data_IF_128180514610
#
_entry.id   IF_128180514610
#
_cell.length_a   1.000
_cell.length_b   1.000
_cell.length_c   1.000
_cell.angle_alpha   90.00
_cell.angle_beta   90.00
_cell.angle_gamma   90.00
#
_symmetry.space_group_name_H-M   'P 1'
#
loop_
_entity.id
_entity.type
_entity.pdbx_description
1 polymer ?
#
# COMPACT_ATOMS: atom_id res chain seq x y z
N UNK A 1 -9.66 19.45 34.41
CA UNK A 1 -8.84 18.03 34.22
C UNK A 1 -7.58 18.09 33.61
N UNK A 2 -6.30 18.18 34.02
CA UNK A 2 -5.04 17.94 33.75
C UNK A 2 -5.09 16.92 32.92
N UNK A 3 -4.58 17.41 31.50
CA UNK A 3 -4.88 17.06 30.20
C UNK A 3 -3.68 15.91 29.89
N UNK A 4 -4.25 14.31 30.26
CA UNK A 4 -3.47 13.58 29.83
C UNK A 4 -3.87 13.54 27.90
N UNK A 5 -2.51 13.30 27.54
CA UNK A 5 -2.31 13.52 26.01
C UNK A 5 -2.32 11.50 25.21
N UNK A 6 -3.21 11.35 24.80
CA UNK A 6 -2.41 9.75 23.94
C UNK A 6 -1.48 9.52 23.48
N UNK A 7 -0.58 8.51 23.88
CA UNK A 7 0.73 8.35 23.48
C UNK A 7 0.65 7.71 21.70
N UNK A 8 1.30 7.42 21.04
CA UNK A 8 1.40 7.52 19.99
C UNK A 8 3.14 6.93 19.37
N UNK A 9 3.41 5.94 18.73
CA UNK A 9 4.18 5.04 18.49
C UNK A 9 4.47 5.08 16.86
N UNK A 10 5.82 5.67 16.36
CA UNK A 10 5.69 5.45 15.15
C UNK A 10 6.21 3.98 14.82
N UNK A 11 5.67 3.60 13.87
CA UNK A 11 6.06 2.27 13.06
C UNK A 11 7.33 1.75 12.59
N UNK A 12 7.66 3.20 12.02
CA UNK A 12 8.99 3.06 11.34
C UNK A 12 10.62 3.19 12.30
N UNK A 13 10.30 4.02 13.19
CA UNK A 13 11.43 4.02 14.49
C UNK A 13 11.23 3.87 15.62
N UNK A 14 9.68 3.54 16.06
CA UNK A 14 9.56 3.28 17.35
C UNK A 14 9.74 4.53 18.29
N UNK A 15 9.95 5.12 18.20
CA UNK A 15 9.79 6.63 19.03
C UNK A 15 8.57 7.00 19.10
N UNK A 16 8.05 7.33 20.72
CA UNK A 16 7.12 7.74 21.38
C UNK A 16 6.68 8.94 21.16
N UNK A 17 5.58 9.08 20.98
CA UNK A 17 4.96 10.70 20.50
C UNK A 17 3.66 11.04 21.76
N UNK A 18 3.50 12.28 22.15
CA UNK A 18 2.14 12.38 22.43
C UNK A 18 1.44 12.92 21.02
N UNK A 19 0.26 12.64 20.99
CA UNK A 19 -0.76 12.74 20.04
C UNK A 19 -1.73 13.76 20.27
N UNK A 20 -1.29 14.70 19.75
CA UNK A 20 -2.43 16.09 19.72
C UNK A 20 -2.80 16.54 18.98
N UNK A 21 -4.10 17.20 19.15
CA UNK A 21 -5.31 17.70 17.84
C UNK A 21 -4.68 18.15 16.97
N UNK A 22 -5.14 17.86 15.93
CA UNK A 22 -4.06 18.78 14.45
C UNK A 22 -5.21 19.27 13.93
N UNK A 23 -5.38 20.35 12.85
CA UNK A 23 -6.44 20.94 11.96
C UNK A 23 -6.32 19.91 11.42
N UNK A 24 -8.03 20.01 10.31
CA UNK A 24 -8.47 19.60 9.28
C UNK A 24 -7.33 19.62 7.94
N UNK A 25 -7.24 18.55 7.40
CA UNK A 25 -5.94 18.98 6.37
C UNK A 25 -4.64 18.93 6.29
N UNK A 26 -4.54 18.51 7.90
CA UNK A 26 -3.02 18.77 8.70
C UNK A 26 -2.47 17.50 9.01
N UNK A 27 -1.14 17.26 9.25
CA UNK A 27 -0.73 15.35 9.06
C UNK A 27 0.37 16.24 10.42
N UNK A 28 0.67 14.82 11.19
CA UNK A 28 1.91 14.50 12.31
C UNK A 28 2.58 13.90 11.66
N UNK A 29 4.09 14.56 11.76
CA UNK A 29 5.32 13.87 11.23
C UNK A 29 5.95 13.36 12.75
N UNK A 30 6.43 11.96 12.72
CA UNK A 30 7.66 12.05 13.53
C UNK A 30 8.92 12.40 13.26
N UNK A 31 9.43 13.60 14.85
CA UNK A 31 10.45 14.19 14.97
C UNK A 31 11.91 13.32 14.54
N UNK A 32 11.88 11.83 14.34
CA UNK A 32 13.27 11.59 14.65
C UNK A 32 13.20 11.28 13.31
N UNK A 33 12.03 10.46 12.39
CA UNK A 33 12.34 9.26 11.20
C UNK A 33 11.77 10.69 10.25
N UNK A 34 10.70 11.23 10.47
CA UNK A 34 10.64 12.15 9.08
C UNK A 34 8.52 11.41 8.78
N UNK A 35 8.55 10.41 9.25
CA UNK A 35 7.13 9.35 8.56
C UNK A 35 5.86 9.79 9.19
N UNK A 36 4.83 10.27 8.62
CA UNK A 36 3.72 10.69 8.97
C UNK A 36 3.08 9.42 9.57
N UNK A 37 2.51 9.81 10.90
CA UNK A 37 2.29 9.37 11.94
C UNK A 37 0.49 9.19 11.75
N UNK A 38 -0.31 10.66 11.72
CA UNK A 38 -1.21 10.24 11.47
C UNK A 38 -2.11 11.64 10.58
N UNK A 39 -2.62 11.79 10.34
CA UNK A 39 -3.27 12.90 9.29
C UNK A 39 -4.69 12.98 9.90
N UNK A 40 -5.51 14.16 9.41
CA UNK A 40 -6.94 14.29 9.88
C UNK A 40 -7.67 14.96 8.43
N UNK A 41 -8.53 13.41 7.68
CA UNK A 41 -9.56 13.91 6.80
C UNK A 41 -10.41 15.09 7.43
N UNK A 42 -11.17 15.80 5.69
CA UNK A 42 -12.16 16.67 5.84
C UNK A 42 -13.66 15.74 5.87
N UNK A 43 -13.43 14.29 5.77
CA UNK A 43 -14.32 13.38 5.34
C UNK A 43 -15.50 13.01 6.58
N UNK A 44 -16.49 13.20 6.63
CA UNK A 44 -16.82 12.39 8.30
C UNK A 44 -16.78 11.21 7.90
N UNK A 45 -17.63 10.67 8.99
CA UNK A 45 -17.57 8.78 9.32
C UNK A 45 -18.57 8.53 8.06
N UNK A 46 -20.04 9.00 8.06
CA UNK A 46 -20.69 8.96 6.79
C UNK A 46 -20.50 8.93 5.24
N UNK A 47 -19.61 9.95 5.12
CA UNK A 47 -19.27 10.31 4.19
C UNK A 47 -18.42 8.72 3.45
N UNK A 48 -17.31 8.70 4.46
CA UNK A 48 -16.84 7.27 3.84
C UNK A 48 -17.00 5.88 4.42
N UNK A 49 -18.73 5.79 4.74
CA UNK A 49 -19.08 4.90 4.64
C UNK A 49 -20.25 4.77 2.66
N UNK A 50 -20.61 5.95 2.70
CA UNK A 50 -20.86 6.83 1.36
C UNK A 50 -19.74 5.96 0.46
N UNK A 51 -18.36 6.42 0.09
CA UNK A 51 -17.32 6.24 -0.54
C UNK A 51 -17.28 4.45 -0.72
N UNK A 52 -17.59 3.84 0.57
CA UNK A 52 -17.38 2.58 0.58
C UNK A 52 -18.29 1.85 -0.32
N UNK A 53 -19.48 2.29 -0.18
CA UNK A 53 -20.83 2.10 -0.30
C UNK A 53 -20.44 1.78 -1.94
N UNK A 54 -20.19 2.93 -2.54
CA UNK A 54 -19.85 3.59 -3.73
C UNK A 54 -18.90 2.83 -4.65
N UNK A 55 -17.61 2.35 -3.52
CA UNK A 55 -16.75 1.53 -3.94
C UNK A 55 -17.22 -0.10 -4.93
N UNK A 56 -18.08 -0.45 -3.59
CA UNK A 56 -18.77 -1.82 -3.32
C UNK A 56 -19.50 -2.27 -5.09
N UNK A 57 -20.36 -1.17 -5.47
CA UNK A 57 -21.07 -0.78 -6.66
C UNK A 57 -20.17 -0.73 -8.00
N UNK A 58 -19.25 0.17 -7.49
CA UNK A 58 -17.96 0.27 -8.75
C UNK A 58 -18.00 -1.13 -9.07
N UNK A 59 -17.07 -1.66 -8.09
CA UNK A 59 -16.63 -2.90 -8.07
C UNK A 59 -17.27 -3.97 -8.73
N UNK A 60 -18.97 -4.12 -8.10
CA UNK A 60 -19.39 -4.77 -9.11
C UNK A 60 -19.59 -4.67 -10.64
N UNK A 61 -19.80 -3.16 -11.15
CA UNK A 61 -20.03 -2.99 -12.13
C UNK A 61 -18.57 -2.94 -13.11
N UNK A 62 -17.36 -2.99 -12.24
CA UNK A 62 -16.21 -2.77 -13.02
C UNK A 62 -15.91 -5.01 -13.83
N UNK A 63 -16.19 -5.47 -12.98
CA UNK A 63 -16.29 -7.10 -12.99
C UNK A 63 -17.49 -7.87 -13.67
N UNK A 64 -18.47 -7.06 -13.92
CA UNK A 64 -19.60 -7.81 -14.33
C UNK A 64 -19.62 -7.25 -15.69
N UNK A 65 -19.13 -6.46 -16.20
CA UNK A 65 -19.06 -5.54 -17.55
C UNK A 65 -17.27 -6.02 -18.48
N UNK A 66 -17.82 -5.81 -19.75
CA UNK A 66 -17.01 -6.23 -20.78
C UNK A 66 -15.68 -5.24 -20.73
N UNK A 67 -14.17 -5.80 -20.63
CA UNK A 67 -13.59 -5.10 -21.10
C UNK A 67 -13.10 -4.45 -22.33
N UNK A 68 -13.84 -5.06 -23.20
CA UNK A 68 -13.42 -4.42 -24.59
C UNK A 68 -14.92 -5.40 -25.77
N UNK A 69 -15.41 -4.99 -26.29
CA UNK A 69 -16.02 -6.05 -27.57
C UNK A 69 -15.06 -6.27 -28.86
N UNK A 70 -14.80 -7.56 -29.56
CA UNK A 70 -14.19 -8.03 -30.12
C UNK A 70 -15.07 -8.27 -31.14
N UNK A 71 -14.99 -7.94 -32.47
CA UNK A 71 -16.24 -8.29 -33.50
C UNK A 71 -15.43 -9.60 -34.69
N UNK A 72 -15.70 -10.82 -34.51
CA UNK A 72 -14.37 -11.69 -35.55
C UNK A 72 -15.92 -12.39 -36.25
N UNK A 73 -15.70 -12.57 -37.29
CA UNK A 73 -16.49 -13.09 -37.79
C UNK A 73 -17.85 -13.39 -38.26
N UNK A 74 -18.56 -12.06 -37.52
CA UNK A 74 -20.04 -11.71 -37.79
C UNK A 74 -20.21 -11.68 -35.74
N UNK A 75 -19.74 -12.54 -34.77
CA UNK A 75 -19.86 -12.85 -34.09
C UNK A 75 -19.01 -12.22 -32.83
N UNK A 76 -19.87 -11.08 -31.92
CA UNK A 76 -19.29 -10.50 -30.55
C UNK A 76 -19.09 -11.02 -29.55
N UNK A 77 -17.40 -10.86 -29.54
CA UNK A 77 -16.93 -11.84 -28.42
C UNK A 77 -16.54 -10.69 -27.10
N UNK A 78 -17.18 -10.86 -25.72
CA UNK A 78 -17.18 -10.42 -25.24
C UNK A 78 -16.09 -10.73 -23.88
N UNK A 79 -15.18 -9.56 -23.80
CA UNK A 79 -14.23 -10.28 -23.24
C UNK A 79 -14.57 -9.46 -21.08
N UNK A 80 -15.34 -10.11 -20.25
CA UNK A 80 -14.91 -9.78 -18.79
C UNK A 80 -13.71 -10.30 -18.27
N UNK A 81 -13.05 -9.81 -17.36
CA UNK A 81 -12.26 -10.14 -16.42
C UNK A 81 -12.45 -11.28 -15.42
N UNK A 82 -13.62 -12.24 -14.88
CA UNK A 82 -13.86 -13.53 -14.44
C UNK A 82 -13.64 -14.03 -15.29
N UNK A 83 -14.28 -13.73 -16.99
CA UNK A 83 -13.75 -14.90 -18.08
C UNK A 83 -12.63 -14.89 -18.39
N UNK A 84 -11.57 -14.38 -18.44
CA UNK A 84 -10.42 -14.13 -18.30
C UNK A 84 -9.91 -15.05 -17.58
N UNK A 85 -9.73 -14.69 -16.14
CA UNK A 85 -9.42 -16.07 -15.07
C UNK A 85 -9.80 -17.46 -15.43
N UNK A 86 -11.16 -17.73 -15.73
CA UNK A 86 -12.02 -19.06 -16.24
C UNK A 86 -11.37 -19.45 -17.57
N UNK A 87 -10.60 -18.93 -18.27
CA UNK A 87 -10.03 -19.07 -19.52
C UNK A 87 -8.59 -19.98 -19.41
N UNK A 88 -7.76 -18.51 -18.25
CA UNK A 88 -6.75 -18.81 -18.10
C UNK A 88 -6.24 -20.52 -17.05
N UNK A 89 -8.05 -20.98 -16.34
CA UNK A 89 -8.07 -22.01 -15.10
C UNK A 89 -8.03 -22.85 -16.66
N UNK A 90 -9.39 -23.15 -17.19
CA UNK A 90 -9.20 -24.24 -18.52
C UNK A 90 -8.40 -24.31 -19.33
N UNK A 91 -7.30 -23.46 -19.58
CA UNK A 91 -6.18 -23.69 -19.95
C UNK A 91 -5.16 -24.44 -19.06
N UNK A 92 -4.98 -24.81 -17.81
CA UNK A 92 -4.58 -25.37 -17.33
C UNK A 92 -3.41 -24.65 -16.55
N UNK A 93 -3.65 -23.57 -16.43
CA UNK A 93 -2.87 -22.32 -15.47
C UNK A 93 -3.45 -21.95 -14.63
N UNK A 94 -3.79 -22.86 -13.53
CA UNK A 94 -4.29 -23.02 -12.18
C UNK A 94 -3.38 -22.32 -11.17
N UNK A 95 -2.14 -22.00 -11.22
CA UNK A 95 -1.82 -21.42 -9.96
C UNK A 95 -1.86 -19.96 -10.50
N UNK A 96 -1.63 -19.19 -11.92
CA UNK A 96 -1.77 -18.39 -12.23
C UNK A 96 -3.34 -17.44 -12.19
N UNK A 97 -4.44 -18.13 -12.37
CA UNK A 97 -5.79 -17.68 -12.08
C UNK A 97 -5.79 -17.66 -11.03
N UNK A 98 -5.71 -18.41 -10.11
CA UNK A 98 -6.24 -18.73 -8.83
C UNK A 98 -4.93 -17.28 -7.74
N UNK A 99 -3.81 -16.86 -8.44
CA UNK A 99 -2.91 -15.49 -7.89
C UNK A 99 -3.63 -14.48 -8.10
N UNK A 100 -4.04 -14.39 -9.85
CA UNK A 100 -4.45 -13.24 -10.31
C UNK A 100 -5.63 -13.28 -9.60
N UNK A 101 -7.01 -13.83 -9.49
CA UNK A 101 -7.68 -14.15 -8.79
C UNK A 101 -8.11 -13.75 -7.23
N UNK A 102 -7.19 -13.69 -6.37
CA UNK A 102 -6.56 -13.33 -4.99
C UNK A 102 -6.64 -11.96 -5.11
N UNK A 103 -5.83 -11.70 -5.92
CA UNK A 103 -5.22 -10.04 -6.28
C UNK A 103 -6.33 -9.30 -6.62
N UNK A 104 -7.29 -9.51 -7.43
CA UNK A 104 -7.94 -8.78 -8.71
C UNK A 104 -9.34 -8.91 -7.78
N UNK A 105 -9.50 -9.94 -7.34
CA UNK A 105 -10.94 -9.96 -7.16
C UNK A 105 -11.16 -10.21 -5.17
N UNK A 106 -10.94 -11.59 -4.95
CA UNK A 106 -11.36 -11.99 -3.43
C UNK A 106 -10.64 -10.13 -2.49
N UNK A 107 -9.12 -9.87 -2.44
CA UNK A 107 -8.47 -9.42 -1.44
C UNK A 107 -8.93 -7.64 -1.28
N UNK A 108 -9.65 -7.63 -2.45
CA UNK A 108 -9.90 -5.91 -2.99
C UNK A 108 -11.71 -6.26 -2.54
N UNK A 109 -12.20 -7.21 -2.97
CA UNK A 109 -13.41 -6.92 -2.03
C UNK A 109 -13.66 -7.50 -0.10
N UNK A 110 -13.37 -8.74 -0.28
CA UNK A 110 -12.52 -8.77 1.22
C UNK A 110 -12.02 -7.39 1.70
N UNK A 111 -11.44 -6.46 1.14
CA UNK A 111 -10.87 -5.22 2.19
C UNK A 111 -11.80 -4.33 2.36
N UNK A 112 -13.06 -4.11 1.05
CA UNK A 112 -14.45 -3.34 0.93
C UNK A 112 -14.84 -3.82 1.79
N UNK A 113 -15.51 -5.21 2.21
CA UNK A 113 -16.64 -5.23 2.88
C UNK A 113 -16.13 -5.21 4.51
N UNK A 114 -15.13 -6.14 5.11
CA UNK A 114 -14.56 -5.41 6.27
C UNK A 114 -14.25 -3.95 6.22
N UNK A 115 -13.69 -3.11 5.47
CA UNK A 115 -13.44 -1.86 5.99
C UNK A 115 -15.36 -0.86 5.81
N UNK A 116 -16.14 -1.27 5.16
CA UNK A 116 -17.61 -0.99 5.44
C UNK A 116 -18.07 -1.52 6.75
N UNK A 117 -18.19 -3.03 7.17
CA UNK A 117 -18.28 -3.42 8.80
C UNK A 117 -17.77 -2.58 9.31
N UNK A 118 -16.07 -2.11 9.13
CA UNK A 118 -15.77 -1.63 10.58
C UNK A 118 -16.32 -0.14 10.93
N UNK A 119 -16.33 0.72 9.70
CA UNK A 119 -16.71 1.86 9.55
C UNK A 119 -18.73 1.87 10.32
N UNK A 120 -18.92 0.84 9.81
CA UNK A 120 -20.73 0.72 10.61
C UNK A 120 -20.23 0.27 11.87
N UNK A 121 -19.55 -0.12 12.54
CA UNK A 121 -19.44 -0.21 14.02
C UNK A 121 -19.15 0.80 14.33
N UNK A 122 -18.17 1.52 14.08
CA UNK A 122 -18.33 2.72 14.49
C UNK A 122 -19.31 4.08 14.74
N UNK A 123 -20.15 3.59 13.40
CA UNK A 123 -21.27 4.53 13.16
C UNK A 123 -22.28 4.12 14.45
N UNK A 124 -22.45 2.92 14.46
CA UNK A 124 -23.81 2.51 15.25
C UNK A 124 -22.90 2.32 17.03
N UNK A 125 -21.65 3.09 17.75
CA UNK A 125 -21.04 3.81 18.88
C UNK A 125 -21.22 1.95 19.38
N UNK A 126 -20.73 0.89 18.75
CA UNK A 126 -20.63 -0.06 19.52
C UNK A 126 -19.35 -1.23 18.80
N UNK A 127 -18.34 -1.60 19.69
CA UNK A 127 -17.23 -2.42 18.90
C UNK A 127 -18.00 -3.80 19.76
N UNK A 128 -18.19 -4.70 18.49
CA UNK A 128 -18.39 -6.28 18.72
C UNK A 128 -17.18 -6.87 18.90
N UNK A 129 -17.00 -8.12 19.90
CA UNK A 129 -15.64 -8.63 20.31
C UNK A 129 -15.19 -9.42 19.11
N UNK A 130 -15.78 -9.19 17.95
CA UNK A 130 -14.67 -9.93 16.60
C UNK A 130 -14.13 -8.30 15.94
N UNK A 131 -14.51 -7.40 16.51
CA UNK A 131 -13.61 -6.15 15.99
C UNK A 131 -12.22 -6.37 15.87
N UNK A 132 -11.70 -6.58 16.86
CA UNK A 132 -10.66 -7.03 17.11
C UNK A 132 -9.77 -7.97 16.31
N UNK A 133 -10.96 -9.02 15.28
CA UNK A 133 -10.37 -9.98 14.02
C UNK A 133 -10.56 -9.33 13.25
N UNK A 134 -11.47 -8.37 12.67
CA UNK A 134 -11.70 -7.61 11.57
C UNK A 134 -10.68 -6.53 11.15
N UNK A 135 -10.03 -5.87 12.24
CA UNK A 135 -8.72 -5.11 11.90
C UNK A 135 -8.21 -5.81 11.70
N UNK A 136 -7.65 -6.95 12.44
CA UNK A 136 -6.45 -7.28 12.31
C UNK A 136 -6.85 -7.75 10.27
N UNK A 137 -7.33 -8.54 10.09
CA UNK A 137 -7.94 -9.15 8.61
C UNK A 137 -7.56 -7.74 7.72
N UNK A 138 -8.21 -6.75 7.89
CA UNK A 138 -8.06 -5.43 7.16
C UNK A 138 -6.68 -4.84 6.94
N UNK A 139 -6.14 -5.00 8.19
CA UNK A 139 -4.42 -4.55 8.44
C UNK A 139 -3.61 -5.36 7.54
N UNK A 140 -3.81 -6.70 7.27
CA UNK A 140 -3.24 -7.67 6.90
C UNK A 140 -3.64 -7.19 4.74
N UNK A 141 -4.92 -6.90 4.64
CA UNK A 141 -5.26 -7.19 3.52
C UNK A 141 -4.75 -5.96 2.34
N UNK A 142 -4.62 -4.24 3.57
CA UNK A 142 -4.75 -3.22 2.95
C UNK A 142 -3.17 -2.84 1.88
N UNK A 143 -2.28 -3.92 2.14
CA UNK A 143 -0.54 -3.56 1.66
C UNK A 143 -1.27 -4.43 0.38
N UNK A 144 -2.15 -5.17 -0.09
CA UNK A 144 -2.18 -5.99 -1.73
C UNK A 144 -3.33 -6.20 -2.15
N UNK A 145 -4.27 -4.82 -2.03
CA UNK A 145 -5.02 -4.23 -3.30
C UNK A 145 -4.38 -3.19 -3.93
N UNK A 146 -4.14 -3.79 -5.22
CA UNK A 146 -3.70 -3.48 -6.52
C UNK A 146 -4.78 -3.18 -7.47
N UNK A 147 -5.24 -2.41 -6.61
CA UNK A 147 -6.50 -1.90 -8.14
C UNK A 147 -5.98 -0.89 -8.77
N UNK A 148 -5.09 -0.17 -8.49
CA UNK A 148 -4.77 1.10 -9.54
C UNK A 148 -3.82 0.41 -10.52
N UNK A 149 -3.58 -1.32 -9.96
CA UNK A 149 -2.24 -1.65 -11.17
C UNK A 149 -2.98 -2.36 -12.20
N UNK A 150 -4.14 -3.07 -11.53
CA UNK A 150 -4.79 -3.83 -12.48
C UNK A 150 -5.49 -2.68 -13.70
N UNK A 151 -5.73 -1.83 -13.52
CA UNK A 151 -6.39 -0.39 -14.26
C UNK A 151 -5.08 -0.22 -15.13
N UNK A 152 -4.05 0.07 -14.66
CA UNK A 152 -2.35 -0.19 -15.50
C UNK A 152 -2.33 -0.90 -16.69
N UNK A 153 -2.82 -2.34 -15.69
CA UNK A 153 -2.58 -3.72 -16.51
C UNK A 153 -3.67 -3.56 -18.29
N UNK A 154 -4.50 -3.66 -17.41
CA UNK A 154 -5.92 -3.04 -18.47
C UNK A 154 -5.44 -2.44 -19.65
N UNK A 155 -5.07 -1.20 -19.31
CA UNK A 155 -4.83 0.05 -20.16
C UNK A 155 -3.53 -0.86 -21.34
N UNK A 156 -2.45 -1.45 -20.61
CA UNK A 156 -1.25 -1.61 -21.23
C UNK A 156 -1.65 -3.67 -22.52
N UNK A 157 -3.02 -4.12 -21.85
CA UNK A 157 -3.34 -5.08 -22.60
C UNK A 157 -4.05 -4.80 -23.46
N UNK A 158 -5.02 -3.78 -23.55
CA UNK A 158 -5.65 -2.84 -24.40
C UNK A 158 -4.69 -2.25 -25.74
N UNK A 159 -3.56 -1.68 -25.42
CA UNK A 159 -3.00 -0.76 -26.49
C UNK A 159 -1.93 -2.15 -26.92
N UNK A 160 -1.66 -2.84 -26.77
CA UNK A 160 -0.63 -3.79 -26.97
C UNK A 160 -1.31 -4.72 -27.87
N UNK A 161 -2.83 -5.33 -28.08
CA UNK A 161 -3.86 -5.60 -28.80
C UNK A 161 -4.35 -4.74 -29.83
N UNK A 162 -4.75 -3.45 -29.64
CA UNK A 162 -5.17 -2.71 -30.45
C UNK A 162 -3.72 -2.70 -31.52
N UNK A 163 -2.80 -2.90 -31.40
CA UNK A 163 -1.73 -3.03 -32.57
C UNK A 163 -1.72 -4.07 -33.80
N UNK A 164 -2.97 -4.68 -33.31
CA UNK A 164 -2.99 -6.39 -33.87
C UNK A 164 -4.53 -6.20 -34.42
N UNK A 165 -5.28 -6.01 -33.98
CA UNK A 165 -6.95 -5.52 -33.83
C UNK A 165 -7.60 -4.62 -33.58
N UNK A 166 -8.75 -4.67 -34.50
CA UNK A 166 -10.14 -3.03 -33.91
C UNK A 166 -10.32 -3.43 -32.39
N UNK A 167 -9.83 -3.44 -31.79
CA UNK A 167 -10.47 -3.12 -29.88
C UNK A 167 -11.32 -1.91 -29.50
N UNK A 168 -12.55 -2.08 -29.28
CA UNK A 168 -13.69 -0.92 -28.96
C UNK A 168 -13.22 -1.54 -27.44
N UNK A 169 -12.89 -0.27 -26.47
CA UNK A 169 -12.63 0.20 -25.02
C UNK A 169 -14.78 -0.09 -24.65
N UNK A 170 -14.23 -1.35 -23.68
CA UNK A 170 -15.35 -1.39 -23.24
C UNK A 170 -15.75 -0.53 -21.86
N UNK A 171 -17.47 -0.80 -21.34
CA UNK A 171 -17.37 0.03 -19.78
C UNK A 171 -16.83 -0.01 -19.16
N UNK A 172 -15.99 -1.29 -18.64
CA UNK A 172 -15.27 -1.79 -17.74
C UNK A 172 -14.07 -0.70 -17.30
N UNK A 173 -13.36 -0.24 -18.40
CA UNK A 173 -12.19 0.76 -17.92
C UNK A 173 -12.88 1.78 -17.53
N UNK A 174 -13.81 2.27 -17.56
CA UNK A 174 -14.06 3.69 -16.93
C UNK A 174 -14.52 2.88 -15.20
N UNK A 175 -14.78 2.05 -15.19
CA UNK A 175 -15.60 1.10 -14.05
C UNK A 175 -14.04 1.05 -13.10
N UNK A 176 -13.23 0.72 -13.66
CA UNK A 176 -11.84 0.50 -12.97
C UNK A 176 -11.32 1.73 -12.83
N UNK A 177 -11.38 2.73 -13.51
CA UNK A 177 -10.51 3.88 -13.19
C UNK A 177 -11.73 4.57 -12.12
N UNK A 178 -12.21 4.75 -12.04
CA UNK A 178 -13.38 5.46 -10.50
C UNK A 178 -13.16 4.34 -9.72
N UNK A 179 -13.03 3.14 -9.38
CA UNK A 179 -12.70 2.24 -8.38
C UNK A 179 -11.48 2.42 -8.15
N UNK A 180 -10.32 2.77 -9.16
CA UNK A 180 -8.79 2.98 -8.58
C UNK A 180 -8.95 4.35 -7.96
N UNK A 181 -9.70 5.42 -8.54
CA UNK A 181 -9.83 6.64 -7.54
C UNK A 181 -10.34 6.24 -6.09
N UNK A 182 -11.26 5.71 -5.96
CA UNK A 182 -12.03 5.23 -4.79
C UNK A 182 -11.32 4.66 -4.06
N UNK A 183 -10.69 3.89 -4.54
CA UNK A 183 -9.42 2.46 -3.57
C UNK A 183 -8.54 3.70 -2.96
N UNK A 184 -7.90 5.07 -3.62
CA UNK A 184 -7.02 5.41 -3.62
C UNK A 184 -7.22 6.42 -2.11
N UNK A 185 -8.51 6.88 -2.46
CA UNK A 185 -8.97 7.71 -0.99
C UNK A 185 -9.37 6.79 0.09
N UNK A 186 -9.88 5.61 -0.53
CA UNK A 186 -10.44 4.60 1.03
C UNK A 186 -8.86 3.72 1.65
N UNK A 187 -7.53 4.18 0.82
CA UNK A 187 -6.46 3.38 1.66
C UNK A 187 -6.11 4.52 2.25
N UNK A 188 -6.79 6.01 2.57
CA UNK A 188 -6.36 6.76 4.29
C UNK A 188 -6.99 6.30 5.06
N UNK A 189 -8.15 5.17 4.98
CA UNK A 189 -8.61 4.89 6.38
C UNK A 189 -8.14 3.77 6.24
N UNK A 190 -6.88 3.59 7.29
CA UNK A 190 -6.04 2.30 8.27
C UNK A 190 -6.89 1.65 9.06
N UNK A 191 -6.61 0.39 9.26
CA UNK A 191 -6.39 -0.61 10.34
C UNK A 191 -6.29 0.89 11.82
N UNK A 192 -4.91 1.16 11.44
CA UNK A 192 -4.42 2.01 12.88
C UNK A 192 -5.80 3.42 12.88
N UNK A 193 -5.80 3.92 11.93
CA UNK A 193 -6.83 5.56 11.90
C UNK A 193 -8.15 4.77 12.61
N UNK A 194 -8.63 3.77 12.44
CA UNK A 194 -10.03 2.99 13.03
C UNK A 194 -10.38 2.92 14.12
N UNK A 195 -9.30 1.99 14.43
CA UNK A 195 -8.89 2.42 15.98
C UNK A 195 -8.61 3.55 17.08
N UNK A 196 -8.05 4.72 16.21
CA UNK A 196 -7.79 6.09 16.51
C UNK A 196 -9.49 6.77 17.10
N UNK A 197 -10.32 6.44 15.57
CA UNK A 197 -11.93 7.04 16.10
C UNK A 197 -12.63 6.37 17.08
N UNK A 198 -12.15 5.26 17.12
CA UNK A 198 -12.65 4.03 18.31
C UNK A 198 -11.97 5.06 19.90
N UNK A 199 -10.57 5.09 20.14
CA UNK A 199 -10.01 5.35 21.04
C UNK A 199 -11.30 6.91 21.56
N UNK A 200 -11.27 7.90 20.44
CA UNK A 200 -11.24 9.28 20.51
C UNK A 200 -12.92 9.58 20.49
N UNK A 201 -13.74 8.16 20.24
CA UNK A 201 -15.42 8.27 20.99
C UNK A 201 -15.59 7.21 22.31
N UNK A 202 -14.27 6.99 22.81
CA UNK A 202 -14.24 6.45 24.36
C UNK A 202 -14.76 4.84 23.85
N UNK A 203 -14.87 4.04 22.76
CA UNK A 203 -15.07 2.72 22.65
C UNK A 203 -14.12 1.52 23.16
N UNK A 204 -13.03 2.55 22.64
CA UNK A 204 -11.65 1.54 22.87
C UNK A 204 -11.00 2.19 24.23
N UNK A 205 -10.04 1.51 24.90
CA UNK A 205 -8.60 1.63 25.64
C UNK A 205 -8.29 3.11 25.29
N UNK A 206 -7.68 3.65 26.06
CA UNK A 206 -6.90 5.76 25.71
C UNK A 206 -5.81 4.87 25.54
N UNK A 207 -4.52 5.15 24.40
CA UNK A 207 -2.94 4.65 24.69
C UNK A 207 -2.47 5.04 25.51
N UNK A 208 -1.61 4.88 26.31
CA UNK A 208 -0.63 5.54 27.16
C UNK A 208 -1.32 5.54 28.75
N UNK A 209 -2.34 5.65 28.51
CA UNK A 209 -3.47 6.00 30.12
C UNK A 209 -3.13 4.48 31.19
N UNK A 210 -2.07 3.75 31.40
CA UNK A 210 -1.73 2.83 32.00
C UNK A 210 -0.80 2.83 32.03
N UNK A 211 0.28 3.80 31.87
CA UNK A 211 1.83 3.80 32.12
C UNK A 211 1.97 4.66 33.08
N UNK A 212 2.59 4.06 33.81
CA UNK A 212 2.87 4.84 35.17
C UNK A 212 4.33 5.34 34.47
N UNK A 213 4.98 6.85 35.73
CA UNK A 213 6.14 7.17 35.45
C UNK A 213 7.38 6.64 35.15
N UNK A 214 8.19 6.71 34.34
CA UNK A 214 9.23 5.54 34.21
C UNK A 214 9.31 4.54 33.90
N UNK A 215 8.26 3.80 33.58
CA UNK A 215 7.96 2.61 32.82
C UNK A 215 8.16 2.59 31.28
N UNK A 216 9.13 1.43 30.74
CA UNK A 216 8.77 1.37 29.22
C UNK A 216 7.83 1.20 29.00
N UNK A 217 7.68 1.76 27.27
CA UNK A 217 6.34 1.48 26.85
C UNK A 217 6.39 0.36 25.45
N UNK A 218 5.47 -0.28 25.37
CA UNK A 218 5.68 -0.56 24.14
C UNK A 218 3.73 -0.76 23.55
N UNK A 219 4.34 -0.76 21.89
CA UNK A 219 2.93 -0.38 21.12
C UNK A 219 2.83 -1.49 20.47
N UNK A 220 1.51 -1.97 20.50
CA UNK A 220 0.81 -3.04 20.12
C UNK A 220 1.35 -2.80 18.09
N UNK A 221 1.86 -3.49 17.82
CA UNK A 221 1.99 -3.50 16.16
C UNK A 221 0.19 -3.66 15.05
N UNK A 222 -0.20 -4.40 15.63
CA UNK A 222 -1.41 -4.47 14.67
C UNK A 222 -2.62 -3.69 15.32
N UNK A 223 -2.87 -3.17 16.06
CA UNK A 223 -3.98 -2.31 16.84
C UNK A 223 -3.33 -0.79 17.04
N UNK A 224 -1.93 -0.58 17.17
CA UNK A 224 -0.88 0.66 17.69
C UNK A 224 -0.98 1.28 19.04
N UNK A 225 -1.59 0.33 19.93
CA UNK A 225 -2.23 0.70 21.32
C UNK A 225 -0.92 0.52 22.29
N UNK A 226 -0.56 1.70 23.04
CA UNK A 226 0.55 2.07 23.90
C UNK A 226 0.06 1.55 24.90
N UNK A 227 1.19 0.46 25.57
CA UNK A 227 0.79 0.04 27.00
C UNK A 227 2.31 -0.20 27.64
N UNK A 228 2.32 -1.22 28.98
CA UNK A 228 3.68 -0.97 29.90
C UNK A 228 4.26 -2.69 28.49
N UNK A 229 5.56 -2.38 28.58
CA UNK A 229 6.21 -3.52 27.87
C UNK A 229 6.25 -4.93 29.01
N UNK A 230 6.15 -5.63 28.45
CA UNK A 230 6.45 -7.27 29.43
C UNK A 230 4.79 -7.59 29.45
N UNK A 231 4.13 -7.44 28.84
CA UNK A 231 2.62 -7.74 28.94
C UNK A 231 3.02 -8.55 27.45
N UNK A 232 2.42 -10.09 27.74
CA UNK A 232 2.66 -11.11 26.63
C UNK A 232 1.30 -10.54 25.46
N UNK A 233 0.19 -9.93 25.63
CA UNK A 233 -0.84 -10.15 25.07
C UNK A 233 -1.72 -8.29 25.17
N UNK A 234 -1.95 -7.64 23.34
CA UNK A 234 -2.25 -6.78 23.52
C UNK A 234 -4.08 -6.21 24.37
N UNK A 235 -3.55 -5.24 25.46
CA UNK A 235 -5.02 -4.81 26.29
C UNK A 235 -6.06 -4.42 25.60
N UNK A 236 -5.97 -4.05 24.13
CA UNK A 236 -7.01 -3.51 23.43
C UNK A 236 -7.51 -4.74 22.32
N UNK A 237 -6.51 -5.34 21.52
CA UNK A 237 -7.21 -6.13 20.55
C UNK A 237 -6.45 -7.73 20.43
N UNK A 238 -6.00 -8.32 21.82
CA UNK A 238 -5.29 -9.34 22.23
C UNK A 238 -4.42 -10.30 21.25
N UNK A 239 -3.60 -9.07 20.75
CA UNK A 239 -2.59 -9.73 19.70
C UNK A 239 -1.35 -10.28 20.54
N UNK A 240 -0.30 -10.55 20.39
CA UNK A 240 1.00 -10.74 21.01
C UNK A 240 1.67 -9.68 20.75
N UNK A 241 2.14 -9.27 21.68
CA UNK A 241 2.87 -7.69 21.55
C UNK A 241 4.04 -8.21 22.04
N UNK A 242 5.14 -7.68 21.28
CA UNK A 242 6.53 -7.86 21.10
C UNK A 242 7.41 -6.42 20.74
N UNK A 243 8.62 -6.08 21.69
CA UNK A 243 8.74 -4.84 21.00
C UNK A 243 9.49 -4.91 19.67
N UNK A 244 9.67 -6.08 19.21
CA UNK A 244 10.58 -6.00 17.72
C UNK A 244 9.92 -7.36 17.44
N UNK A 245 9.78 -7.03 16.01
CA UNK A 245 9.49 -8.74 15.58
C UNK A 245 10.17 -9.71 15.89
N UNK A 246 9.84 -11.04 16.52
CA UNK A 246 10.77 -12.28 16.63
C UNK A 246 11.60 -12.21 14.67
N UNK A 247 12.49 -12.60 14.60
CA UNK A 247 13.16 -13.49 13.92
C UNK A 247 13.11 -12.68 12.58
N UNK A 248 12.92 -11.37 13.02
CA UNK A 248 12.82 -10.35 11.62
C UNK A 248 13.58 -10.54 10.28
N UNK A 249 14.52 -10.61 10.68
CA UNK A 249 15.83 -10.84 9.75
C UNK A 249 15.84 -11.68 9.36
N UNK A 250 16.02 -13.00 10.06
CA UNK A 250 16.33 -13.92 9.65
C UNK A 250 15.09 -14.44 8.33
N UNK A 251 13.56 -14.66 8.72
CA UNK A 251 12.53 -14.49 7.87
C UNK A 251 12.59 -13.91 6.88
N UNK A 252 13.07 -12.61 6.68
CA UNK A 252 12.93 -12.01 5.80
C UNK A 252 14.24 -12.50 4.93
N UNK A 253 15.42 -13.01 5.52
CA UNK A 253 16.58 -13.39 4.76
C UNK A 253 16.14 -14.41 4.02
N UNK A 254 15.57 -15.47 4.14
CA UNK A 254 14.95 -16.80 3.90
C UNK A 254 13.64 -16.39 2.66
N UNK A 255 12.76 -15.60 2.77
CA UNK A 255 12.21 -15.18 1.93
C UNK A 255 12.78 -14.24 0.44
N UNK A 256 13.58 -13.55 1.08
CA UNK A 256 14.55 -13.01 0.02
C UNK A 256 15.36 -13.92 -0.67
N UNK A 257 16.02 -14.80 0.09
CA UNK A 257 16.85 -16.10 -0.89
C UNK A 257 15.84 -16.53 -1.63
N UNK A 258 15.04 -17.32 -1.40
CA UNK A 258 13.91 -17.95 -2.01
C UNK A 258 13.21 -17.15 -3.40
N UNK A 259 12.84 -16.01 -2.74
CA UNK A 259 12.61 -14.85 -3.98
C UNK A 259 13.64 -14.53 -5.03
N UNK A 260 15.24 -14.78 -4.66
CA UNK A 260 15.89 -14.90 -5.73
C UNK A 260 16.53 -15.87 -6.87
N UNK A 261 16.02 -17.36 -5.76
CA UNK A 261 16.14 -18.37 -6.62
C UNK A 261 14.73 -18.42 -7.62
N UNK A 262 13.89 -17.85 -7.68
CA UNK A 262 12.20 -18.10 -8.26
C UNK A 262 12.61 -16.81 -9.40
N UNK A 263 13.46 -15.88 -8.77
CA UNK A 263 13.65 -14.65 -9.84
C UNK A 263 14.40 -15.58 -11.60
N UNK A 264 15.08 -16.50 -11.02
CA UNK A 264 15.61 -17.37 -12.46
C UNK A 264 15.09 -17.60 -13.56
N UNK A 265 14.03 -18.56 -12.52
CA UNK A 265 13.06 -19.70 -13.93
C UNK A 265 11.81 -18.57 -14.36
N UNK A 266 11.69 -17.55 -13.22
CA UNK A 266 10.84 -16.19 -13.95
C UNK A 266 11.42 -15.64 -14.82
N UNK A 267 12.67 -15.49 -15.36
CA UNK A 267 13.28 -15.22 -16.50
C UNK A 267 13.32 -15.63 -17.59
N UNK A 268 13.93 -16.55 -17.43
CA UNK A 268 14.52 -17.77 -18.26
C UNK A 268 12.95 -18.65 -18.91
N UNK A 269 12.04 -18.81 -18.32
CA UNK A 269 10.87 -19.69 -18.63
C UNK A 269 10.07 -18.69 -19.55
N UNK A 270 9.37 -19.37 -20.52
CA UNK A 270 8.33 -18.45 -21.06
C UNK A 270 7.15 -17.89 -20.43
N UNK A 271 6.89 -16.68 -20.59
CA UNK A 271 6.16 -15.94 -19.95
C UNK A 271 4.78 -16.34 -20.69
N UNK A 272 4.83 -16.31 -22.14
CA UNK A 272 3.38 -16.77 -23.31
C UNK A 272 3.89 -17.34 -24.23
N UNK A 273 3.37 -18.01 -24.20
CA UNK A 273 3.27 -19.38 -26.05
C UNK A 273 2.19 -18.68 -26.56
N UNK A 274 2.62 -18.31 -27.65
CA UNK A 274 1.72 -17.87 -28.94
C UNK A 274 1.77 -19.28 -29.83
N UNK A 275 0.66 -20.00 -30.12
CA UNK A 275 0.34 -21.16 -31.32
C UNK A 275 -0.73 -20.44 -32.53
N UNK A 276 0.02 -20.42 -33.44
CA UNK A 276 -0.70 -20.09 -34.50
C UNK A 276 -0.73 -21.00 -35.51
N UNK A 277 -1.50 -21.06 -36.69
CA UNK A 277 -1.30 -22.03 -37.58
C UNK A 277 0.09 -22.31 -38.28
N UNK A 278 0.92 -21.40 -38.34
CA UNK A 278 2.45 -21.55 -38.92
C UNK A 278 3.62 -21.81 -37.94
N UNK A 279 2.78 -22.23 -36.79
CA UNK A 279 3.95 -22.54 -35.85
C UNK A 279 3.90 -22.29 -34.05
N UNK A 280 4.82 -22.76 -33.34
CA UNK A 280 4.41 -22.16 -31.77
C UNK A 280 5.64 -21.39 -31.35
N UNK A 281 5.67 -20.35 -31.26
CA UNK A 281 6.78 -19.52 -30.64
C UNK A 281 5.84 -18.71 -29.11
N UNK A 282 7.23 -19.11 -28.58
CA UNK A 282 7.80 -19.02 -27.19
C UNK A 282 8.55 -17.57 -26.64
N UNK A 283 7.71 -16.57 -25.60
CA UNK A 283 7.98 -15.52 -25.81
C UNK A 283 8.82 -15.40 -24.16
N UNK A 284 10.17 -14.94 -23.99
CA UNK A 284 10.31 -14.69 -22.35
C UNK A 284 10.05 -13.13 -21.56
N UNK A 285 10.07 -13.04 -21.15
CA UNK A 285 9.76 -11.12 -20.41
C UNK A 285 11.03 -10.78 -21.59
N UNK A 286 12.26 -11.01 -21.58
CA UNK A 286 13.57 -9.89 -22.54
C UNK A 286 12.98 -10.48 -23.86
N UNK A 287 12.40 -11.28 -24.52
CA UNK A 287 12.23 -11.57 -25.61
C UNK A 287 10.96 -10.61 -26.19
N UNK A 288 9.84 -10.98 -25.28
CA UNK A 288 8.76 -10.03 -25.40
C UNK A 288 9.14 -8.24 -25.22
N UNK A 289 10.13 -7.83 -24.83
CA UNK A 289 10.66 -6.55 -24.67
C UNK A 289 11.55 -6.44 -25.86
N UNK A 290 12.03 -7.25 -26.71
CA UNK A 290 12.63 -6.88 -27.38
C UNK A 290 11.96 -6.94 -29.08
N UNK A 291 10.76 -7.74 -28.85
CA UNK A 291 9.80 -7.71 -29.74
C UNK A 291 8.93 -6.56 -30.10
N UNK A 292 8.84 -5.93 -28.71
CA UNK A 292 8.20 -4.78 -29.00
C UNK A 292 8.93 -3.99 -29.50
N UNK A 293 10.36 -3.49 -28.96
CA UNK A 293 11.47 -2.52 -29.75
C UNK A 293 11.41 -2.89 -30.90
N UNK A 294 11.22 -4.05 -31.65
CA UNK A 294 11.25 -4.15 -32.96
C UNK A 294 10.15 -3.94 -33.77
N UNK A 295 9.19 -3.82 -33.27
CA UNK A 295 7.66 -3.39 -33.50
C UNK A 295 7.94 -1.96 -33.57
N UNK A 296 8.60 -1.23 -33.25
CA UNK A 296 8.21 0.10 -33.15
C UNK A 296 7.88 0.66 -31.91
N UNK A 297 7.07 0.00 -31.12
CA UNK A 297 6.99 0.29 -29.86
C UNK A 297 7.53 0.38 -28.74
N UNK A 298 8.69 1.62 -28.60
CA UNK A 298 9.57 1.88 -27.82
C UNK A 298 9.15 1.86 -26.11
N UNK A 299 7.80 2.63 -26.14
CA UNK A 299 7.23 3.37 -25.08
C UNK A 299 6.40 1.73 -24.13
N UNK A 300 6.11 1.21 -24.73
CA UNK A 300 5.79 -0.40 -24.01
C UNK A 300 6.85 -0.82 -23.66
N UNK A 301 7.72 -1.35 -24.55
CA UNK A 301 8.97 -2.16 -24.47
C UNK A 301 9.86 -1.31 -23.01
N UNK A 302 9.86 -0.34 -23.13
CA UNK A 302 10.29 0.25 -21.79
C UNK A 302 9.38 0.49 -20.42
N UNK A 303 8.40 0.66 -20.37
CA UNK A 303 7.39 0.21 -19.15
C UNK A 303 7.30 -1.38 -18.86
N UNK A 304 7.49 -2.58 -19.56
CA UNK A 304 7.36 -3.08 -19.30
C UNK A 304 9.12 -4.27 -19.21
N UNK A 305 9.89 -3.86 -19.31
CA UNK A 305 11.27 -4.08 -19.02
C UNK A 305 11.52 -3.37 -17.88
N UNK A 306 11.01 -1.83 -17.69
CA UNK A 306 11.31 -1.40 -15.93
C UNK A 306 10.28 -2.00 -14.79
N UNK A 307 8.82 -2.30 -15.20
CA UNK A 307 7.88 -3.53 -14.26
C UNK A 307 8.64 -4.61 -13.95
N UNK A 308 9.07 -5.34 -15.19
CA UNK A 308 9.58 -7.14 -15.29
C UNK A 308 10.66 -7.43 -14.33
N UNK A 309 11.87 -5.90 -14.76
CA UNK A 309 13.46 -6.56 -14.71
C UNK A 309 13.83 -5.53 -13.86
N UNK A 310 13.82 -4.35 -13.93
CA UNK A 310 14.10 -3.10 -13.02
C UNK A 310 13.34 -3.49 -11.54
N UNK A 311 12.29 -3.24 -11.45
CA UNK A 311 11.31 -2.76 -10.36
C UNK A 311 11.48 -4.40 -9.38
N UNK A 312 11.39 -5.64 -9.77
CA UNK A 312 11.87 -6.79 -8.83
C UNK A 312 13.03 -6.86 -8.35
N UNK A 313 14.45 -6.63 -9.28
CA UNK A 313 15.87 -6.34 -8.76
C UNK A 313 16.19 -4.98 -8.09
N UNK A 314 15.41 -4.04 -8.01
CA UNK A 314 15.59 -2.93 -6.97
C UNK A 314 15.02 -3.60 -6.00
N UNK A 315 13.84 -4.10 -6.00
CA UNK A 315 13.79 -4.67 -4.47
C UNK A 315 14.14 -5.69 -3.87
N UNK A 316 14.60 -6.65 -4.32
CA UNK A 316 15.33 -7.62 -3.81
C UNK A 316 16.64 -7.01 -3.76
N UNK A 317 17.30 -6.21 -3.99
CA UNK A 317 18.45 -5.24 -3.82
C UNK A 317 18.28 -4.49 -2.74
N UNK A 318 17.49 -3.74 -2.60
CA UNK A 318 16.96 -2.63 -1.83
C UNK A 318 16.86 -3.63 -0.04
N UNK A 319 16.28 -4.84 -0.32
CA UNK A 319 15.74 -5.26 1.24
C UNK A 319 17.15 -6.22 1.72
N UNK A 320 17.81 -6.51 0.60
CA UNK A 320 18.97 -7.11 1.12
C UNK A 320 19.97 -5.87 1.59
N UNK A 321 20.07 -5.32 1.03
CA UNK A 321 21.08 -4.08 1.49
C UNK A 321 20.46 -3.18 3.34
N UNK A 322 19.09 -3.15 3.24
CA UNK A 322 18.41 -3.09 4.66
C UNK A 322 18.81 -4.34 5.73
N UNK A 323 19.11 -5.31 5.00
CA UNK A 323 19.40 -6.17 5.92
C UNK A 323 20.79 -6.50 6.15
N UNK A 324 21.61 -6.10 5.69
CA UNK A 324 22.98 -6.02 5.91
C UNK A 324 23.70 -5.61 7.11
N UNK A 325 24.38 -6.26 7.98
CA UNK A 325 25.07 -5.55 9.14
C UNK A 325 25.81 -4.53 8.71
N UNK A 326 25.52 -3.57 8.26
CA UNK A 326 26.57 -2.39 8.29
C UNK A 326 26.48 -1.57 9.11
N UNK A 327 27.57 -0.51 10.15
CA UNK A 327 27.43 -0.06 11.30
C UNK A 327 27.02 1.28 10.55
N UNK A 328 25.11 1.54 10.22
CA UNK A 328 25.10 3.25 9.76
C UNK A 328 24.36 3.71 10.81
N UNK A 329 25.50 4.07 11.69
CA UNK A 329 25.04 4.83 12.88
C UNK A 329 24.32 6.08 12.79
N UNK A 330 24.57 6.98 11.59
CA UNK A 330 24.33 8.36 11.66
C UNK A 330 22.64 8.59 11.37
N UNK A 331 22.68 9.85 12.00
CA UNK A 331 21.00 10.09 11.87
C UNK A 331 20.05 10.21 10.41
N UNK A 332 20.91 11.04 9.56
CA UNK A 332 20.91 11.13 8.27
C UNK A 332 20.62 9.87 7.38
N UNK A 333 21.56 8.81 7.86
CA UNK A 333 21.46 7.44 7.22
C UNK A 333 20.14 6.76 7.93
N UNK A 334 19.93 6.82 8.79
CA UNK A 334 18.84 6.00 9.58
C UNK A 334 17.67 6.58 8.45
N UNK A 335 17.35 8.04 8.45
CA UNK A 335 16.38 8.48 7.87
C UNK A 335 16.25 8.11 6.17
N UNK A 336 17.54 8.01 5.56
CA UNK A 336 17.53 7.27 4.22
C UNK A 336 17.32 6.07 4.31
N UNK A 337 17.59 4.82 5.41
CA UNK A 337 17.11 3.64 5.14
C UNK A 337 15.19 3.14 5.86
N UNK A 338 14.82 4.71 6.26
CA UNK A 338 13.64 4.34 6.31
C UNK A 338 12.71 4.78 5.14
N UNK A 339 13.30 6.56 4.66
CA UNK A 339 12.85 6.24 2.94
C UNK A 339 13.05 5.14 2.27
N UNK A 340 13.93 4.33 1.99
CA UNK A 340 14.58 3.26 0.79
C UNK A 340 13.15 1.95 1.58
N UNK A 341 13.11 1.69 2.85
CA UNK A 341 12.20 0.80 3.33
C UNK A 341 10.87 1.63 2.51
N UNK A 342 10.32 2.64 2.77
CA UNK A 342 9.24 3.09 2.17
C UNK A 342 9.08 3.07 0.87
N UNK A 343 9.91 3.47 -0.04
CA UNK A 343 9.87 3.10 -1.11
C UNK A 343 10.06 1.64 -1.49
N UNK A 344 10.47 1.11 -1.14
CA UNK A 344 10.23 -0.52 -1.40
C UNK A 344 8.86 -0.93 -0.55
N UNK A 345 8.06 -0.30 0.26
CA UNK A 345 6.88 -0.90 0.38
C UNK A 345 5.69 -0.08 -0.96
N UNK A 346 5.84 0.97 -1.40
CA UNK A 346 5.48 1.96 -2.60
C UNK A 346 5.53 0.97 -3.85
N UNK A 347 6.87 0.39 -4.29
CA UNK A 347 7.28 -0.04 -5.57
C UNK A 347 6.63 -1.56 -5.51
N UNK A 348 6.25 -2.31 -4.04
CA UNK A 348 5.82 -3.72 -3.76
C UNK A 348 4.70 -3.91 -4.55
N UNK A 349 3.61 -2.50 -4.21
CA UNK A 349 2.61 -3.09 -5.14
C UNK A 349 2.36 -2.76 -6.29
N UNK A 350 3.49 -2.33 -7.26
CA UNK A 350 3.45 -1.92 -8.66
C UNK A 350 3.65 -3.44 -9.09
N UNK A 351 4.48 -4.40 -8.24
CA UNK A 351 5.36 -5.45 -8.98
C UNK A 351 3.91 -6.30 -9.84
N UNK A 352 3.00 -6.69 -9.49
CA UNK A 352 2.02 -7.43 -10.02
C UNK A 352 1.68 -7.17 -11.15
N UNK A 353 1.96 -6.04 -11.73
CA UNK A 353 1.52 -5.06 -13.20
C UNK A 353 1.48 -6.48 -14.58
N UNK A 354 2.98 -7.14 -14.34
CA UNK A 354 3.08 -8.14 -15.50
C UNK A 354 2.17 -9.24 -15.24
N UNK A 355 1.96 -9.55 -13.93
CA UNK A 355 1.07 -10.88 -14.34
C UNK A 355 -0.39 -10.76 -14.58
N UNK A 356 -0.51 -9.30 -14.20
CA UNK A 356 -2.12 -9.38 -14.90
C UNK A 356 -2.02 -8.75 -16.13
N UNK A 357 -1.05 -8.64 -17.12
CA UNK A 357 -1.03 -8.04 -18.19
C UNK A 357 -1.01 -9.12 -18.97
N UNK A 358 -0.34 -10.53 -18.51
CA UNK A 358 -0.29 -11.52 -19.15
C UNK A 358 -1.47 -12.09 -19.03
N UNK A 359 -2.52 -12.29 -18.28
CA UNK A 359 -3.78 -13.11 -17.67
C UNK A 359 -4.49 -11.96 -19.06
N UNK A 360 -4.42 -11.24 -18.96
CA UNK A 360 -5.54 -10.67 -19.39
C UNK A 360 -5.44 -10.51 -21.02
N UNK A 361 -4.04 -10.33 -21.68
CA UNK A 361 -3.43 -10.92 -23.10
C UNK A 361 -3.98 -12.04 -23.22
N UNK A 362 -3.86 -13.24 -22.59
CA UNK A 362 -3.73 -14.36 -22.65
C UNK A 362 -5.88 -14.52 -22.48
N UNK A 363 -6.38 -14.16 -22.04
CA UNK A 363 -7.66 -13.98 -22.35
C UNK A 363 -8.64 -13.13 -23.19
N UNK A 364 -7.81 -12.18 -23.75
CA UNK A 364 -8.34 -11.35 -24.69
C UNK A 364 -8.12 -11.90 -26.07
N UNK A 365 -6.52 -12.34 -26.20
CA UNK A 365 -6.19 -12.73 -27.18
C UNK A 365 -6.32 -14.19 -27.95
N UNK A 366 -6.92 -14.97 -27.49
CA UNK A 366 -7.38 -16.19 -27.13
C UNK A 366 -8.41 -16.44 -28.15
N UNK A 367 -8.12 -16.88 -29.63
CA UNK A 367 -8.89 -17.18 -30.80
C UNK A 367 -8.59 -18.69 -31.47
N UNK A 368 -9.89 -19.34 -31.27
CA UNK A 368 -9.53 -20.81 -31.03
C UNK A 368 -9.28 -21.12 -32.53
N UNK A 369 -8.31 -22.00 -32.98
CA UNK A 369 -7.97 -21.99 -34.47
C UNK A 369 -7.40 -20.76 -35.42
N UNK A 370 -7.08 -19.51 -34.58
CA UNK A 370 -6.54 -18.58 -35.48
C UNK A 370 -5.18 -18.68 -34.50
N UNK A 371 -5.19 -17.76 -33.22
CA UNK A 371 -3.77 -17.38 -32.97
C UNK A 371 -4.36 -17.86 -31.32
N UNK A 372 -3.79 -18.79 -30.48
CA UNK A 372 -3.73 -18.96 -29.33
C UNK A 372 -2.99 -18.21 -28.07
N UNK A 373 -2.69 -17.27 -27.10
CA UNK A 373 -2.24 -16.99 -25.82
C UNK A 373 -2.16 -17.96 -25.07
N UNK A 374 -1.61 -18.42 -24.58
CA UNK A 374 -1.52 -19.33 -23.29
C UNK A 374 -0.71 -18.76 -22.14
N UNK A 375 -0.43 -18.12 -21.44
CA UNK A 375 0.16 -18.24 -20.11
C UNK A 375 1.28 -19.04 -19.70
N UNK A 376 2.93 -19.07 -19.97
CA UNK A 376 3.82 -19.52 -19.32
C UNK A 376 3.94 -19.85 -17.94
N UNK A 377 4.52 -20.70 -17.75
CA UNK A 377 5.09 -20.80 -16.58
C UNK A 377 6.18 -19.88 -15.50
N UNK A 378 7.04 -19.14 -16.30
CA UNK A 378 7.10 -17.98 -16.08
C UNK A 378 6.90 -17.19 -15.51
N UNK A 379 5.84 -17.19 -15.97
CA UNK A 379 4.15 -15.88 -15.16
C UNK A 379 3.67 -16.53 -13.69
N UNK A 380 4.24 -17.62 -14.05
CA UNK A 380 3.65 -17.68 -12.48
C UNK A 380 4.78 -17.90 -11.37
N UNK A 381 5.80 -18.17 -11.89
CA UNK A 381 7.03 -18.25 -11.10
C UNK A 381 7.31 -16.52 -10.85
N UNK A 382 7.46 -15.81 -11.72
CA UNK A 382 7.31 -14.45 -11.26
C UNK A 382 6.30 -13.58 -10.47
N UNK A 383 5.07 -14.69 -10.66
CA UNK A 383 4.26 -14.11 -9.49
C UNK A 383 4.67 -14.41 -8.03
N UNK A 384 4.83 -15.62 -7.76
CA UNK A 384 5.57 -15.86 -6.67
C UNK A 384 7.34 -14.91 -6.14
N UNK A 385 7.20 -15.17 -6.73
CA UNK A 385 8.82 -13.83 -6.49
C UNK A 385 8.18 -12.50 -5.94
N UNK A 386 6.85 -12.44 -6.53
CA UNK A 386 6.19 -10.60 -5.97
C UNK A 386 5.77 -10.86 -4.88
N UNK A 387 4.96 -12.15 -4.62
CA UNK A 387 4.48 -12.46 -3.39
C UNK A 387 5.68 -12.27 -2.33
N UNK A 388 6.72 -13.34 -2.47
CA UNK A 388 8.13 -13.42 -1.27
C UNK A 388 7.94 -12.54 -1.37
N UNK A 389 8.25 -11.69 -1.67
CA UNK A 389 9.39 -9.87 -2.01
C UNK A 389 8.22 -8.98 -1.01
N UNK A 390 7.94 -9.07 -1.10
CA UNK A 390 6.25 -8.61 -0.27
C UNK A 390 6.05 -9.22 0.64
N UNK A 391 6.08 -10.29 1.29
CA UNK A 391 6.01 -11.21 2.68
C UNK A 391 7.38 -10.75 2.69
N UNK A 392 8.18 -10.72 2.42
CA UNK A 392 9.81 -10.16 2.69
C UNK A 392 9.80 -8.76 3.41
N UNK A 393 9.13 -7.74 2.62
CA UNK A 393 8.93 -6.88 3.35
C UNK A 393 8.01 -6.09 4.05
N UNK A 394 7.11 -7.29 4.59
CA UNK A 394 6.32 -7.23 5.44
C UNK A 394 6.82 -8.15 6.84
N UNK A 395 7.72 -8.62 6.83
CA UNK A 395 8.40 -9.47 8.04
C UNK A 395 9.00 -8.80 8.48
N UNK A 396 10.48 -7.59 7.67
CA UNK A 396 11.27 -7.01 7.78
C UNK A 396 10.81 -6.01 9.49
N UNK A 397 11.63 -5.51 9.73
CA UNK A 397 11.09 -4.65 11.28
C UNK A 397 12.26 -3.54 11.05
N UNK A 398 11.68 -2.20 10.54
CA UNK A 398 12.72 -0.98 10.22
C UNK A 398 13.14 -0.75 11.33
N UNK A 399 12.98 -0.73 12.13
CA UNK A 399 12.92 -0.14 13.73
C UNK A 399 14.21 -0.78 14.61
N UNK A 400 14.54 -1.95 14.32
CA UNK A 400 16.11 -2.72 14.48
C UNK A 400 17.00 -1.59 14.50
N UNK A 401 17.13 -0.87 13.30
CA UNK A 401 18.23 -0.09 12.25
C UNK A 401 17.92 1.18 13.89
N UNK A 402 16.89 1.14 14.40
CA UNK A 402 16.95 2.68 15.36
C UNK A 402 17.77 2.43 16.80
N UNK A 403 17.25 0.95 16.95
CA UNK A 403 18.21 0.45 18.49
C UNK A 403 19.48 0.69 18.24
N UNK A 404 20.43 0.98 17.70
CA UNK A 404 21.75 0.58 17.69
C UNK A 404 22.24 2.16 18.40
N UNK A 405 21.35 3.03 18.59
CA UNK A 405 21.63 4.45 19.40
C UNK A 405 21.72 4.50 20.54
N UNK A 406 22.38 4.37 21.22
CA UNK A 406 22.37 4.70 22.55
C UNK A 406 20.43 5.56 23.38
N UNK A 407 20.07 5.50 23.99
CA UNK A 407 19.07 5.89 24.38
C UNK A 407 19.90 7.68 24.93
N UNK A 408 19.40 8.38 24.02
CA UNK A 408 19.07 9.77 24.57
C UNK A 408 18.21 9.61 25.50
N UNK A 409 18.51 10.08 26.60
CA UNK A 409 17.48 10.09 27.81
C UNK A 409 16.45 11.41 27.55
N UNK A 410 15.03 11.22 28.09
CA UNK A 410 14.25 11.64 27.97
C UNK A 410 14.61 13.03 28.79
N UNK A 411 15.01 14.14 27.97
CA UNK A 411 15.12 15.29 28.13
C UNK A 411 13.95 16.04 27.63
N UNK A 412 12.92 16.14 28.32
CA UNK A 412 11.62 16.58 28.69
C UNK A 412 12.70 17.74 27.88
N UNK A 413 12.18 18.92 26.69
CA UNK A 413 12.19 19.72 26.45
C UNK A 413 11.66 20.89 27.76
N UNK A 414 12.66 21.34 28.17
CA UNK A 414 12.49 22.45 29.32
C UNK A 414 11.91 23.52 28.49
N UNK A 415 10.55 23.61 29.42
CA UNK A 415 9.47 24.57 29.06
C UNK A 415 10.15 25.63 29.56
N UNK A 416 11.03 26.52 28.18
CA UNK A 416 11.57 27.81 28.97
C UNK A 416 12.43 28.24 27.81
N UNK A 417 12.63 28.07 26.57
CA UNK A 417 13.74 29.33 25.88
C UNK A 417 12.95 29.58 24.87
N UNK A 418 12.58 30.38 24.62
CA UNK A 418 11.86 31.30 23.50
C UNK A 418 13.07 31.10 22.33
N UNK A 419 11.95 30.61 21.16
CA UNK A 419 12.63 30.46 19.81
C UNK A 419 13.68 31.34 19.14
N UNK A 420 14.76 32.02 19.02
CA UNK A 420 14.78 33.06 18.27
C UNK A 420 14.16 33.66 17.27
N UNK A 421 13.45 34.61 17.23
CA UNK A 421 12.72 35.28 16.68
C UNK A 421 13.65 35.88 15.34
N UNK A 422 13.54 34.95 14.21
CA UNK A 422 14.23 35.37 13.33
C UNK A 422 13.27 37.19 12.38
N UNK A 423 14.47 37.69 12.81
CA UNK A 423 14.38 39.35 12.34
C UNK A 423 15.19 39.36 11.06
N UNK A 424 13.97 39.47 10.30
CA UNK A 424 14.46 39.62 8.46
C UNK A 424 13.19 40.89 8.77
N UNK A 425 13.63 42.33 8.51
CA UNK A 425 13.33 43.11 7.68
C UNK A 425 11.60 43.17 6.88
N UNK A 426 10.97 44.62 7.25
CA UNK A 426 10.71 45.24 6.89
C UNK A 426 9.08 45.53 6.38
N UNK A 427 8.69 46.23 6.22
CA UNK A 427 7.11 46.92 5.72
C UNK A 427 5.97 46.62 5.60
N UNK A 428 5.00 47.29 6.22
CA UNK A 428 3.19 47.41 6.51
C UNK A 428 2.58 47.90 7.58
N UNK A 429 3.01 49.60 7.40
CA UNK A 429 2.41 50.57 8.24
C UNK A 429 0.82 50.47 8.20
N UNK A 430 -0.23 50.45 9.44
CA UNK A 430 -0.85 51.14 9.51
C UNK A 430 -1.47 51.11 10.95
N UNK A 431 -1.12 51.91 11.36
CA UNK A 431 -2.31 53.13 12.17
C UNK A 431 -2.82 52.39 12.77
N UNK A 432 -3.24 52.47 14.11
CA UNK A 432 -4.59 52.71 15.33
C UNK A 432 -3.99 53.74 16.40
N UNK A 433 -4.26 55.46 16.69
CA UNK A 433 -3.96 55.99 17.67
C UNK A 433 -4.40 55.90 18.81
N UNK A 434 -3.84 55.66 19.89
CA UNK A 434 -4.33 56.22 20.98
C UNK A 434 -3.83 57.58 21.79
N UNK A 435 -5.27 57.86 21.59
CA UNK A 435 -5.13 59.96 22.24
C UNK A 435 -4.53 59.52 24.16
N UNK A 436 -3.71 60.25 24.36
CA UNK A 436 -3.25 60.65 26.04
C UNK A 436 -3.67 61.41 25.94
N UNK A 437 -4.23 61.76 27.68
CA UNK A 437 -4.98 62.66 28.06
C UNK A 437 -3.72 63.65 28.78
N UNK A 438 -4.40 64.59 29.02
CA UNK A 438 -3.60 66.07 29.94
C UNK A 438 -2.12 66.30 30.25
N UNK A 439 -1.90 67.28 29.29
CA UNK A 439 -0.87 68.25 30.42
C UNK A 439 -1.76 69.57 29.55
N UNK A 440 -2.47 70.18 30.64
CA UNK A 440 -2.55 72.25 30.69
C UNK A 440 -2.66 72.35 31.72
N UNK A 441 -1.51 73.19 32.71
CA UNK A 441 -1.25 73.96 33.66
C UNK A 441 -1.29 75.52 33.25
N UNK A 442 -1.67 76.23 33.60
CA UNK A 442 -1.37 77.72 34.01
C UNK A 442 -1.67 78.59 32.70
N UNK A 443 -2.08 79.84 33.19
CA UNK A 443 -2.17 81.12 32.62
C UNK A 443 -2.90 81.29 31.55
#
# INVERSE_FOLDING_TARGET
>A
MEGFHPRVACPHCGSMHERVPIAVRAQANCRQCGYVLYHRSSISLTGWIALVLAALMVFAIANLSPLGSLTLAGKEVHATLPQALRMTWVQGHIGLSLMTGLFAFLIPLTQLLFLLWALLCLAKGRLPWDFRHGMRILRHLAPWSMMPVLLLAIVVAIVKLAGMARLEPGPAIWAFAVLSILMTMLSRVTALSLWREAEDAGLAPVSGRRLKDRQMAASCSDCGYVQPAGLAHCGRCGARVHRRKPDSLSRAAALVVAATILYIPANILPVMWVRTPAGLSSHTIIGGVIELWQLGSWDLAVIVFIASVVVPMTKLLALSVLMLKRRWANAATQRQRTRLYELVEFIGQWSMLDVFVVVLLSAMADFPGISQVQAGSGAFSFGLVVVLTMLAALSFDPRKGWDARPAQAHSVPDAGRPVPGNRTGAAGRAIIPQITHDARQDD
#
